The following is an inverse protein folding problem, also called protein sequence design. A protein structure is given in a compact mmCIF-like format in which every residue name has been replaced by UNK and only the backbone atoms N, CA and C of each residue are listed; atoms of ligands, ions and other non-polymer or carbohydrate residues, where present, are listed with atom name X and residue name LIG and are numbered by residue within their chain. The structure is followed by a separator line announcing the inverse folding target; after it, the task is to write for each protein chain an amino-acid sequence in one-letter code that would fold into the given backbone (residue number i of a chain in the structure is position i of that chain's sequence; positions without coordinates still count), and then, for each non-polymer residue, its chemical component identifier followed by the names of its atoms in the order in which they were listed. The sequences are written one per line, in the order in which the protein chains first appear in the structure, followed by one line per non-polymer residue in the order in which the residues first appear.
data_IF_066178225206
#
_entry.id   IF_066178225206
#
_cell.length_a   1.000
_cell.length_b   1.000
_cell.length_c   1.000
_cell.angle_alpha   90.00
_cell.angle_beta   90.00
_cell.angle_gamma   90.00
#
_symmetry.space_group_name_H-M   'P 1'
#
loop_
_entity.id
_entity.type
_entity.pdbx_description
1 polymer ?
#
# COMPACT_ATOMS: atom_id res chain seq x y z
N UNK A 1 -10.25 7.72 2.03
CA UNK A 1 -8.43 8.24 1.63
C UNK A 1 -8.88 8.38 0.61
N UNK A 2 -7.79 9.53 0.15
CA UNK A 2 -7.31 9.62 -0.98
C UNK A 2 -5.69 9.61 -0.99
N UNK A 3 -5.06 8.67 -2.00
CA UNK A 3 -3.63 8.56 -1.41
C UNK A 3 -3.20 8.52 -3.25
N UNK A 4 -1.75 9.69 -2.57
CA UNK A 4 -0.65 9.68 -3.64
C UNK A 4 0.67 9.00 -3.59
N UNK A 5 0.85 8.17 -4.72
CA UNK A 5 1.94 7.09 -4.59
C UNK A 5 3.41 7.73 -5.65
N UNK A 6 4.40 8.31 -4.93
CA UNK A 6 5.19 8.64 -5.58
C UNK A 6 6.18 7.58 -6.28
N UNK A 7 7.23 7.99 -7.08
CA UNK A 7 8.03 6.71 -7.37
C UNK A 7 8.44 6.13 -6.48
N UNK A 8 9.20 4.56 -6.95
CA UNK A 8 9.91 3.84 -6.66
C UNK A 8 10.86 4.14 -6.03
N UNK A 9 11.71 4.33 -4.94
CA UNK A 9 13.11 5.24 -4.22
C UNK A 9 14.14 3.85 -4.58
N UNK A 10 13.58 2.49 -5.23
CA UNK A 10 14.53 1.55 -5.03
C UNK A 10 14.33 0.24 -5.98
N UNK A 11 15.09 -0.56 -6.02
CA UNK A 11 15.07 -1.94 -6.89
C UNK A 11 14.28 -2.75 -5.82
N UNK A 12 14.74 -3.30 -4.90
CA UNK A 12 14.27 -4.40 -3.63
C UNK A 12 13.43 -4.29 -2.95
N UNK A 13 12.84 -3.23 -3.52
CA UNK A 13 11.22 -3.20 -2.51
C UNK A 13 10.17 -2.49 -3.18
N UNK A 14 9.18 -2.09 -2.44
CA UNK A 14 8.18 -1.34 -3.46
C UNK A 14 8.30 0.02 -2.07
N UNK A 15 9.17 0.40 -1.41
CA UNK A 15 9.55 2.17 -0.91
C UNK A 15 9.34 2.91 -1.62
N UNK A 16 8.56 4.07 -1.68
CA UNK A 16 8.46 5.17 -2.01
C UNK A 16 7.49 6.06 -0.96
N UNK A 17 7.55 8.02 -1.11
CA UNK A 17 7.07 8.74 -0.47
C UNK A 17 5.26 8.31 -0.99
N UNK A 18 4.19 8.46 0.20
CA UNK A 18 3.34 8.35 0.01
C UNK A 18 2.48 9.69 1.05
N UNK A 19 1.80 10.39 -0.04
CA UNK A 19 1.29 11.04 -0.01
C UNK A 19 -0.38 10.89 0.67
N UNK A 20 -1.26 10.78 1.73
CA UNK A 20 -2.36 10.33 2.34
C UNK A 20 -3.15 11.52 3.06
N UNK A 21 -4.64 11.66 2.33
CA UNK A 21 -5.54 12.83 3.48
C UNK A 21 -6.99 11.76 3.59
N UNK A 22 -7.24 12.12 4.64
CA UNK A 22 -8.47 11.61 5.46
C UNK A 22 -9.69 11.98 4.30
N UNK A 23 -10.19 11.62 3.42
CA UNK A 23 -11.67 11.87 2.53
C UNK A 23 -12.87 11.49 3.20
N UNK A 24 -13.50 11.88 4.91
CA UNK A 24 -14.41 11.46 5.90
C UNK A 24 -15.58 11.29 5.01
N UNK A 25 -16.19 10.40 4.17
CA UNK A 25 -17.95 10.79 4.02
C UNK A 25 -18.99 9.80 4.88
N UNK A 26 -19.91 10.29 4.91
CA UNK A 26 -21.43 9.66 5.29
C UNK A 26 -21.47 8.24 4.48
N UNK A 27 -21.72 7.12 5.18
CA UNK A 27 -21.96 6.04 4.29
C UNK A 27 -23.29 6.33 3.22
N UNK A 28 -24.45 6.76 3.37
CA UNK A 28 -25.37 7.39 2.55
C UNK A 28 -24.62 8.51 1.51
N UNK A 29 -22.96 8.52 1.26
CA UNK A 29 -23.05 9.71 0.83
C UNK A 29 -21.88 9.21 -0.24
N UNK A 30 -21.36 8.34 0.17
CA UNK A 30 -20.26 7.54 -0.36
C UNK A 30 -20.81 7.47 -2.19
N UNK A 31 -20.86 7.14 -2.36
CA UNK A 31 -21.63 7.09 -3.93
C UNK A 31 -21.62 7.82 -4.76
N UNK A 32 -22.13 9.58 -4.20
CA UNK A 32 -22.37 10.62 -4.67
C UNK A 32 -20.88 11.14 -4.53
N UNK A 33 -19.78 11.45 -3.88
CA UNK A 33 -19.05 11.77 -3.25
C UNK A 33 -17.62 11.08 -4.25
N UNK A 34 -17.77 9.62 -4.17
CA UNK A 34 -16.89 8.96 -5.36
C UNK A 34 -16.84 9.45 -7.17
N UNK A 35 -18.46 9.39 -7.44
CA UNK A 35 -18.94 10.16 -8.29
C UNK A 35 -18.06 11.09 -8.62
N UNK A 36 -18.33 12.15 -8.20
CA UNK A 36 -17.64 13.87 -7.99
C UNK A 36 -16.49 13.99 -8.01
N UNK A 37 -15.81 13.22 -6.73
CA UNK A 37 -14.03 12.91 -7.50
C UNK A 37 -13.65 12.57 -8.49
N UNK A 38 -14.52 11.51 -8.75
CA UNK A 38 -14.02 10.81 -10.45
C UNK A 38 -14.36 11.63 -11.32
N UNK A 39 -15.07 12.61 -11.62
CA UNK A 39 -15.85 13.82 -12.49
C UNK A 39 -14.57 14.98 -12.56
N UNK A 40 -13.52 14.73 -11.25
CA UNK A 40 -12.91 15.87 -10.88
C UNK A 40 -11.66 15.69 -11.30
N UNK A 41 -11.26 14.57 -11.24
CA UNK A 41 -9.73 13.79 -11.27
C UNK A 41 -10.20 14.03 -13.32
N UNK A 42 -10.70 13.81 -13.62
CA UNK A 42 -11.20 13.74 -15.36
C UNK A 42 -10.89 14.61 -15.91
N UNK A 43 -11.76 15.88 -15.16
CA UNK A 43 -11.84 17.00 -15.75
C UNK A 43 -9.73 17.56 -15.73
N UNK A 44 -9.50 17.32 -14.71
CA UNK A 44 -7.98 17.57 -14.40
C UNK A 44 -7.16 16.99 -15.42
N UNK A 45 -7.57 15.92 -16.43
CA UNK A 45 -6.95 15.20 -17.46
C UNK A 45 -6.51 14.03 -16.95
N UNK A 46 -6.70 13.15 -15.99
CA UNK A 46 -6.58 11.77 -15.52
C UNK A 46 -7.53 11.15 -15.98
N UNK A 47 -7.03 9.81 -16.37
CA UNK A 47 -7.49 8.64 -16.78
C UNK A 47 -7.51 7.57 -16.18
N UNK A 48 -8.77 7.13 -15.74
CA UNK A 48 -9.05 5.67 -15.22
C UNK A 48 -8.08 4.56 -15.47
N UNK A 49 -7.40 4.09 -14.87
CA UNK A 49 -6.25 2.73 -14.77
C UNK A 49 -7.04 1.44 -14.56
N UNK A 50 -7.61 1.32 -13.22
CA UNK A 50 -8.72 0.12 -13.22
C UNK A 50 -9.32 0.40 -11.31
N UNK A 51 -9.90 -0.76 -11.16
CA UNK A 51 -10.49 -0.73 -9.90
C UNK A 51 -9.81 -2.10 -9.28
N UNK A 52 -9.66 -2.17 -7.89
CA UNK A 52 -8.54 -2.89 -6.88
C UNK A 52 -9.83 -3.25 -6.39
N UNK A 53 -10.38 -4.95 -6.14
CA UNK A 53 -11.57 -4.55 -4.81
C UNK A 53 -10.81 -5.99 -3.51
N UNK A 54 -10.56 -6.29 -2.42
CA UNK A 54 -9.88 -6.59 -1.77
C UNK A 54 -10.50 -6.98 -0.72
N UNK A 55 -10.59 -8.42 0.18
CA UNK A 55 -10.41 -8.10 1.68
C UNK A 55 -9.38 -8.65 1.52
N UNK A 56 -8.79 -7.16 3.25
CA UNK A 56 -7.26 -7.39 3.71
C UNK A 56 -8.07 -7.35 5.38
N UNK A 57 -6.98 -8.40 5.79
CA UNK A 57 -6.80 -8.24 6.90
C UNK A 57 -5.58 -7.94 7.40
N UNK A 58 -5.29 -7.21 8.75
CA UNK A 58 -4.43 -6.34 8.91
C UNK A 58 -3.46 -6.50 10.41
N UNK A 59 -2.72 -7.30 10.60
CA UNK A 59 -2.05 -7.34 11.92
C UNK A 59 -0.72 -5.73 12.20
N UNK A 60 -0.55 -6.12 13.24
CA UNK A 60 0.55 -5.27 13.50
C UNK A 60 2.22 -6.39 14.83
N UNK A 61 3.42 -6.06 14.12
CA UNK A 61 3.95 -6.49 15.05
C UNK A 61 5.28 -5.51 15.48
N UNK A 62 6.16 -6.19 16.10
CA UNK A 62 7.73 -4.99 16.53
C UNK A 62 8.57 -6.22 16.12
N UNK A 63 9.62 -6.23 15.42
CA UNK A 63 10.88 -6.66 15.28
C UNK A 63 11.94 -6.27 15.13
N UNK A 64 12.92 -6.75 15.60
CA UNK A 64 14.36 -5.92 15.50
C UNK A 64 14.15 -4.21 16.13
N UNK A 65 12.66 -3.94 17.02
CA UNK A 65 12.63 -2.46 17.90
C UNK A 65 11.55 -2.51 16.64
N UNK A 66 11.54 -2.11 15.49
CA UNK A 66 10.73 -1.53 14.77
C UNK A 66 9.18 -2.43 14.36
N UNK A 67 8.76 -1.61 14.21
CA UNK A 67 6.62 -1.28 14.05
C UNK A 67 6.39 -2.17 12.61
N UNK A 68 5.78 -3.02 12.71
CA UNK A 68 5.77 -3.52 11.06
C UNK A 68 4.14 -3.71 11.46
N UNK A 69 4.03 -3.05 10.02
CA UNK A 69 2.44 -3.29 9.47
C UNK A 69 2.14 -4.55 8.73
N UNK A 70 1.76 -5.26 8.48
CA UNK A 70 1.43 -6.34 8.07
C UNK A 70 0.21 -6.79 7.45
N UNK A 71 -0.09 -7.25 5.79
CA UNK A 71 -1.74 -7.50 5.60
C UNK A 71 -1.76 -8.81 4.39
N UNK A 72 -2.91 -9.29 4.93
CA UNK A 72 -2.81 -10.58 4.06
C UNK A 72 -4.05 -10.23 3.18
N UNK A 73 -4.00 -10.15 2.12
CA UNK A 73 -4.82 -9.65 0.56
C UNK A 73 -5.09 -10.62 0.36
N UNK A 74 -6.64 -11.01 0.32
CA UNK A 74 -7.23 -11.89 -0.71
C UNK A 74 -7.91 -10.49 -2.26
N UNK A 75 -7.14 -10.22 -2.97
CA UNK A 75 -7.53 -9.41 -4.18
C UNK A 75 -8.24 -10.26 -5.25
N UNK A 76 -9.79 -9.70 -5.52
CA UNK A 76 -10.31 -10.20 -6.59
C UNK A 76 -9.35 -10.41 -7.69
N UNK A 77 -9.23 -11.75 -8.13
CA UNK A 77 -8.71 -12.31 -9.56
C UNK A 77 -6.89 -12.53 -9.51
N UNK A 78 -6.47 -12.13 -8.53
CA UNK A 78 -5.40 -12.87 -8.05
C UNK A 78 -5.24 -13.62 -7.11
N UNK A 79 -3.74 -14.54 -6.88
CA UNK A 79 -3.54 -15.02 -5.81
C UNK A 79 -3.48 -14.10 -4.53
N UNK A 80 -3.67 -15.32 -3.30
CA UNK A 80 -3.41 -14.84 -2.27
C UNK A 80 -2.11 -13.61 -1.19
N UNK A 81 -1.98 -12.30 -1.00
CA UNK A 81 -0.59 -11.97 -0.93
C UNK A 81 -0.45 -11.02 0.39
N UNK A 82 0.89 -11.70 0.89
CA UNK A 82 1.22 -10.63 1.88
C UNK A 82 2.04 -9.45 1.87
N UNK A 83 1.50 -8.48 2.81
CA UNK A 83 2.58 -7.10 2.58
C UNK A 83 2.94 -6.98 4.19
N UNK A 84 4.46 -6.48 3.94
CA UNK A 84 4.79 -6.17 5.47
C UNK A 84 5.34 -5.18 4.39
N UNK A 85 4.91 -4.09 5.69
CA UNK A 85 5.34 -2.29 5.70
C UNK A 85 5.99 -1.84 6.78
N UNK A 86 6.88 -0.72 6.89
CA UNK A 86 7.46 -0.14 8.01
C UNK A 86 7.64 1.24 7.21
N UNK A 87 7.26 2.47 8.44
CA UNK A 87 7.78 3.89 7.93
C UNK A 87 9.50 4.31 8.65
N UNK A 88 9.56 5.02 8.12
CA UNK A 88 11.27 4.95 8.26
C UNK A 88 11.68 6.59 7.87
N UNK A 89 12.59 7.35 8.47
CA UNK A 89 12.80 8.42 7.65
C UNK A 89 14.29 8.02 6.73
N UNK A 90 14.49 8.82 5.86
CA UNK A 90 15.51 8.71 4.54
C UNK A 90 16.55 8.25 4.99
N UNK A 91 17.54 8.54 6.53
CA UNK A 91 18.45 8.43 6.97
C UNK A 91 18.65 6.83 7.44
N UNK A 92 17.33 6.34 7.53
CA UNK A 92 17.25 4.68 8.04
C UNK A 92 16.87 3.92 7.25
N UNK A 93 16.94 4.09 5.73
CA UNK A 93 15.99 3.34 5.08
C UNK A 93 16.51 2.07 4.56
N UNK A 94 17.98 2.07 4.61
CA UNK A 94 18.55 1.05 4.43
C UNK A 94 18.62 -0.17 5.26
N UNK A 95 18.64 -0.01 6.85
CA UNK A 95 18.06 -1.15 7.79
C UNK A 95 16.87 -1.07 7.91
N UNK A 96 15.74 -0.29 7.66
CA UNK A 96 14.71 -0.51 7.44
C UNK A 96 14.40 -1.54 6.53
N UNK A 97 14.86 -1.80 5.27
CA UNK A 97 14.76 -2.61 4.22
C UNK A 97 15.18 -3.76 4.37
N UNK A 98 17.15 -3.84 4.80
CA UNK A 98 17.26 -4.97 5.68
C UNK A 98 16.37 -5.66 6.59
N UNK A 99 15.73 -4.85 7.64
CA UNK A 99 14.96 -5.83 8.94
C UNK A 99 13.74 -6.39 8.28
N UNK A 100 12.95 -5.75 6.98
CA UNK A 100 12.03 -6.22 6.25
C UNK A 100 12.40 -7.25 5.66
N UNK A 101 13.39 -7.67 5.07
CA UNK A 101 13.85 -8.74 4.01
C UNK A 101 14.42 -10.07 5.04
N UNK A 102 14.75 -9.51 6.56
CA UNK A 102 14.83 -10.91 7.27
C UNK A 102 13.80 -11.25 8.25
N UNK A 103 12.43 -10.12 7.93
CA UNK A 103 11.23 -10.42 8.44
C UNK A 103 11.00 -11.29 7.63
N UNK A 104 10.54 -10.97 6.23
CA UNK A 104 10.12 -11.49 5.29
C UNK A 104 10.50 -13.12 5.10
N UNK A 105 11.93 -13.32 5.24
CA UNK A 105 12.78 -14.47 4.89
C UNK A 105 11.95 -15.41 6.41
N UNK A 106 11.86 -15.02 7.37
CA UNK A 106 11.25 -15.44 9.12
C UNK A 106 10.01 -15.82 8.92
N UNK A 107 9.14 -15.33 8.28
CA UNK A 107 7.85 -15.53 7.86
C UNK A 107 7.60 -16.40 6.76
N UNK A 108 8.16 -16.72 6.10
CA UNK A 108 9.12 -17.43 4.56
C UNK A 108 8.26 -17.00 3.58
N UNK A 109 8.48 -15.89 3.38
CA UNK A 109 7.83 -15.57 2.31
C UNK A 109 8.53 -14.91 1.02
N UNK A 110 8.87 -16.13 0.55
CA UNK A 110 9.70 -16.21 -0.26
C UNK A 110 9.64 -15.63 -2.06
N UNK A 111 8.46 -15.34 -2.45
CA UNK A 111 7.63 -14.99 -3.83
C UNK A 111 7.86 -13.27 -3.57
N UNK A 112 8.38 -12.48 -4.06
CA UNK A 112 8.45 -11.27 -3.70
C UNK A 112 7.36 -10.35 -5.33
N UNK A 113 6.72 -10.01 -5.27
CA UNK A 113 5.72 -9.57 -6.16
C UNK A 113 5.85 -8.29 -5.95
N UNK A 114 6.66 -7.43 -7.27
CA UNK A 114 6.62 -5.91 -7.58
C UNK A 114 5.90 -5.18 -7.82
N UNK A 115 4.93 -5.95 -8.77
CA UNK A 115 3.79 -4.71 -9.50
C UNK A 115 3.14 -4.19 -8.32
N UNK A 116 2.22 -3.83 -8.86
CA UNK A 116 0.85 -2.60 -7.99
C UNK A 116 -0.22 -4.29 -8.31
N UNK A 117 -1.28 -4.22 -7.77
CA UNK A 117 -2.64 -4.70 -8.17
C UNK A 117 -3.31 -4.23 -9.21
N UNK A 118 -2.69 -3.04 -9.56
CA UNK A 118 -3.04 -2.67 -10.70
C UNK A 118 -2.16 -2.53 -11.48
#
# INVERSE_FOLDING_TARGET
MLTWKGPRLDSLSKTRQELEVPFPVAPEQITDKLQSLTAILLALGFTHSGCVRKLRRTASLVFEGRTFHCSLDDVSGLPLHAELETLCEDSQRTDALQSLLRLAERLNLRLQERRSYL
#
